data_IF_719427113827
#
_entry.id   IF_719427113827
#
_cell.length_a   1.000
_cell.length_b   1.000
_cell.length_c   1.000
_cell.angle_alpha   90.00
_cell.angle_beta   90.00
_cell.angle_gamma   90.00
#
_symmetry.space_group_name_H-M   'P 1'
#
loop_
_entity.id
_entity.type
_entity.pdbx_description
1 polymer ?
#
# COMPACT_ATOMS: atom_id res chain seq x y z
N UNK A 1 -18.81 20.99 0.25
CA UNK A 1 -17.95 20.10 -0.56
C UNK A 1 -17.48 18.90 0.20
N UNK A 2 -17.53 17.71 -0.02
CA UNK A 2 -17.48 16.63 0.25
C UNK A 2 -16.16 15.88 0.26
N UNK A 3 -15.46 15.81 1.37
CA UNK A 3 -14.64 15.03 1.94
C UNK A 3 -14.58 14.48 3.18
N UNK A 4 -15.97 14.02 3.36
CA UNK A 4 -15.73 13.08 5.31
C UNK A 4 -16.97 11.60 4.98
N UNK A 5 -17.13 11.12 4.06
CA UNK A 5 -18.11 10.07 4.12
C UNK A 5 -17.76 8.90 3.41
N UNK A 6 -15.99 8.44 3.92
CA UNK A 6 -15.62 6.95 4.21
C UNK A 6 -15.29 6.21 5.64
N UNK A 7 -15.41 7.06 6.74
CA UNK A 7 -14.67 7.07 7.77
C UNK A 7 -15.75 6.37 8.77
N UNK A 8 -16.82 6.63 8.47
CA UNK A 8 -18.59 6.29 8.96
C UNK A 8 -19.11 4.87 9.31
N UNK A 9 -18.76 4.09 8.25
CA UNK A 9 -19.58 2.79 8.26
C UNK A 9 -18.32 1.60 8.79
N UNK A 10 -17.05 2.01 9.28
CA UNK A 10 -16.78 0.64 10.09
C UNK A 10 -16.61 0.82 11.38
N UNK A 11 -17.55 1.71 11.77
CA UNK A 11 -17.16 2.11 13.46
C UNK A 11 -18.91 1.84 14.56
N UNK A 12 -19.52 0.18 13.76
CA UNK A 12 -20.54 -0.70 14.86
C UNK A 12 -19.44 -2.05 14.52
N UNK A 13 -19.48 -2.25 15.29
CA UNK A 13 -20.12 -3.29 16.90
C UNK A 13 -19.13 -2.99 18.33
N UNK A 14 -20.39 -2.15 19.11
CA UNK A 14 -19.33 -2.36 20.91
C UNK A 14 -19.76 -3.89 21.17
N UNK A 15 -18.65 -3.82 21.88
CA UNK A 15 -18.73 -4.53 22.99
C UNK A 15 -19.47 -5.85 23.14
N UNK A 16 -18.95 -7.00 23.18
CA UNK A 16 -19.49 -7.76 23.86
C UNK A 16 -18.95 -8.44 25.27
N UNK A 17 -19.44 -9.05 25.96
CA UNK A 17 -18.99 -9.02 27.85
C UNK A 17 -17.79 -9.82 27.60
N UNK A 18 -17.58 -10.77 26.81
CA UNK A 18 -16.39 -12.23 26.55
C UNK A 18 -15.02 -12.12 26.47
N UNK A 19 -14.30 -10.78 26.45
CA UNK A 19 -12.44 -10.79 26.31
C UNK A 19 -12.12 -10.89 25.40
N UNK A 20 -12.78 -11.04 23.99
CA UNK A 20 -12.21 -11.44 22.73
C UNK A 20 -11.76 -9.73 21.94
N UNK A 21 -11.93 -9.04 22.64
CA UNK A 21 -11.94 -7.63 21.76
C UNK A 21 -10.61 -7.38 21.71
N UNK A 22 -9.63 -7.82 22.06
CA UNK A 22 -8.09 -7.86 21.92
C UNK A 22 -7.43 -8.04 21.06
N UNK A 23 -8.00 -9.02 20.00
CA UNK A 23 -7.04 -9.11 19.00
C UNK A 23 -7.33 -8.69 17.47
N UNK A 24 -9.23 -9.09 17.39
CA UNK A 24 -9.71 -8.29 16.23
C UNK A 24 -9.56 -7.45 15.74
N UNK A 25 -9.60 -6.09 16.76
CA UNK A 25 -9.55 -4.95 16.16
C UNK A 25 -7.81 -4.54 16.08
N UNK A 26 -7.18 -5.18 16.34
CA UNK A 26 -6.09 -5.04 16.18
C UNK A 26 -5.55 -5.53 15.43
N UNK A 27 -5.51 -6.64 14.40
CA UNK A 27 -6.00 -7.36 13.35
C UNK A 27 -6.57 -6.57 12.28
N UNK A 28 -7.61 -5.84 12.46
CA UNK A 28 -8.04 -4.90 11.45
C UNK A 28 -7.50 -3.63 11.43
N UNK A 29 -6.68 -2.75 11.99
CA UNK A 29 -6.00 -2.06 11.99
C UNK A 29 -4.67 -2.09 11.43
N UNK A 30 -3.96 -3.36 11.71
CA UNK A 30 -2.42 -4.29 10.77
C UNK A 30 -2.95 -3.81 9.55
N UNK A 31 -4.52 -4.61 9.31
CA UNK A 31 -4.75 -4.62 7.86
C UNK A 31 -5.00 -3.33 6.74
N UNK A 32 -5.77 -2.52 7.87
CA UNK A 32 -5.86 -1.52 7.36
C UNK A 32 -4.61 -0.65 6.86
N UNK A 33 -3.94 -0.54 7.37
CA UNK A 33 -2.51 0.01 7.69
C UNK A 33 -1.56 -0.11 6.32
N UNK A 34 -1.73 -2.03 6.44
CA UNK A 34 -0.96 -2.18 5.35
C UNK A 34 -1.76 -1.93 3.93
N UNK A 35 -3.28 -2.13 3.96
CA UNK A 35 -3.78 -1.62 2.71
C UNK A 35 -3.23 -0.11 1.89
N UNK A 36 -3.17 0.63 3.11
CA UNK A 36 -2.84 1.91 2.60
C UNK A 36 -1.76 2.01 2.14
N UNK A 37 -0.56 1.38 3.01
CA UNK A 37 0.79 1.11 2.00
C UNK A 37 0.84 0.75 1.39
N UNK A 38 0.49 -0.65 0.26
CA UNK A 38 0.17 -1.28 -0.91
C UNK A 38 -0.55 -0.03 -2.04
N UNK A 39 -1.53 0.54 -1.61
CA UNK A 39 -2.19 1.44 -2.64
C UNK A 39 -1.22 2.60 -2.66
N UNK A 40 -0.21 3.10 -1.71
CA UNK A 40 0.60 4.14 -1.68
C UNK A 40 2.11 4.15 -2.58
N UNK A 41 2.29 2.45 -2.54
CA UNK A 41 3.35 2.15 -3.53
C UNK A 41 3.13 2.22 -4.64
N UNK A 42 1.96 1.51 -5.34
CA UNK A 42 1.38 1.52 -6.42
C UNK A 42 1.28 3.08 -7.01
N UNK A 43 0.35 4.20 -6.64
CA UNK A 43 0.20 5.30 -6.77
C UNK A 43 1.78 6.19 -7.06
N UNK A 44 2.57 5.94 -6.35
CA UNK A 44 4.20 5.93 -6.79
C UNK A 44 4.87 5.39 -8.19
N UNK A 45 4.40 4.14 -8.07
CA UNK A 45 4.84 3.40 -9.34
C UNK A 45 4.11 4.27 -10.52
N UNK A 46 2.63 4.33 -10.27
CA UNK A 46 2.05 4.90 -11.50
C UNK A 46 2.39 6.30 -12.08
N UNK A 47 2.84 7.29 -10.77
CA UNK A 47 2.94 8.65 -11.24
C UNK A 47 4.48 8.81 -11.90
N UNK A 48 5.37 7.55 -11.75
CA UNK A 48 6.59 7.47 -12.25
C UNK A 48 6.88 6.56 -13.16
N UNK A 49 5.92 5.99 -13.42
CA UNK A 49 6.00 4.89 -14.49
C UNK A 49 6.30 5.56 -16.14
N UNK A 50 6.13 6.56 -16.14
CA UNK A 50 6.08 7.56 -18.00
C UNK A 50 7.24 8.25 -18.01
N UNK A 51 8.14 8.28 -16.88
CA UNK A 51 9.40 9.01 -16.88
C UNK A 51 10.96 8.54 -17.39
N UNK A 52 10.58 6.90 -17.67
CA UNK A 52 11.33 6.46 -18.51
C UNK A 52 10.55 5.30 -19.50
N UNK A 53 11.17 5.33 -20.63
CA UNK A 53 10.74 4.32 -21.28
C UNK A 53 10.95 2.63 -20.65
N UNK A 54 11.34 2.53 -19.28
CA UNK A 54 11.33 0.81 -19.18
C UNK A 54 10.27 1.06 -18.26
N UNK A 55 9.97 1.80 -17.66
CA UNK A 55 8.80 2.48 -16.27
C UNK A 55 9.64 2.90 -15.08
N UNK A 56 8.93 2.90 -13.87
CA UNK A 56 9.40 3.62 -12.74
C UNK A 56 10.55 2.91 -11.95
N UNK A 57 11.76 3.72 -11.54
CA UNK A 57 13.04 2.72 -11.29
C UNK A 57 12.79 2.56 -9.96
N UNK A 58 13.55 1.22 -8.90
CA UNK A 58 13.21 1.26 -8.09
C UNK A 58 13.67 1.78 -6.65
N UNK A 59 14.97 2.84 -7.34
CA UNK A 59 15.41 3.61 -5.88
C UNK A 59 14.58 5.28 -6.03
N UNK A 60 14.04 5.24 -7.04
CA UNK A 60 12.76 6.37 -7.01
C UNK A 60 11.86 6.18 -6.36
N UNK A 61 11.40 4.51 -6.63
CA UNK A 61 10.02 4.01 -5.04
C UNK A 61 9.96 4.21 -4.14
N UNK A 62 12.02 3.87 -3.90
CA UNK A 62 12.17 3.63 -2.55
C UNK A 62 12.45 5.03 -2.08
N UNK A 63 12.62 5.90 -2.41
CA UNK A 63 13.18 7.59 -2.42
C UNK A 63 11.73 7.79 -1.92
N UNK A 64 10.54 7.71 -2.79
CA UNK A 64 9.34 8.56 -2.97
C UNK A 64 8.29 8.01 -1.73
N UNK A 65 8.87 6.41 -1.44
CA UNK A 65 8.34 5.65 -0.28
C UNK A 65 8.29 6.39 1.11
N UNK A 66 10.04 6.15 0.93
CA UNK A 66 10.34 6.44 2.12
C UNK A 66 10.42 8.25 2.66
N UNK A 67 9.59 8.61 1.72
CA UNK A 67 9.36 10.06 2.13
C UNK A 67 7.62 10.67 2.76
N UNK A 68 6.80 8.96 2.05
CA UNK A 68 5.79 8.77 2.55
C UNK A 68 5.85 8.13 4.25
N UNK A 69 7.33 8.14 4.54
CA UNK A 69 6.92 7.55 6.08
C UNK A 69 6.99 5.38 6.03
N UNK A 70 7.05 4.73 4.45
CA UNK A 70 7.24 3.61 4.27
C UNK A 70 9.11 2.80 4.15
N UNK A 71 9.25 2.06 4.97
CA UNK A 71 10.63 1.63 4.91
C UNK A 71 10.97 0.98 3.70
N UNK A 72 12.35 1.20 3.51
CA UNK A 72 13.21 0.72 2.24
C UNK A 72 12.77 -0.91 2.19
N UNK A 73 12.89 -1.80 3.14
CA UNK A 73 12.46 -3.04 3.23
C UNK A 73 11.41 -3.56 2.96
N UNK A 74 9.99 -2.10 3.64
CA UNK A 74 8.57 -2.97 3.17
C UNK A 74 8.43 -2.04 2.36
N UNK A 75 8.99 -1.22 1.75
CA UNK A 75 8.67 -0.87 -0.05
C UNK A 75 9.11 -2.41 -0.83
N UNK A 76 10.21 -3.03 -0.72
CA UNK A 76 10.34 -4.29 -1.80
C UNK A 76 9.66 -5.37 -1.04
N UNK A 77 9.10 -5.48 -0.30
CA UNK A 77 8.53 -6.85 -0.05
C UNK A 77 6.48 -5.92 -0.41
N UNK A 78 6.86 -4.81 -0.16
CA UNK A 78 5.27 -4.51 -1.16
C UNK A 78 4.95 -4.64 -2.75
N UNK A 79 6.49 -4.31 -3.12
CA UNK A 79 6.39 -4.58 -4.64
C UNK A 79 6.40 -5.97 -5.03
N UNK A 80 7.07 -7.01 -4.59
CA UNK A 80 6.84 -8.31 -4.56
C UNK A 80 5.42 -8.78 -4.40
N UNK A 81 4.98 -7.80 -3.33
CA UNK A 81 3.26 -8.40 -3.28
C UNK A 81 2.17 -7.94 -4.64
N UNK A 82 2.91 -6.94 -5.10
CA UNK A 82 2.25 -6.52 -5.67
C UNK A 82 2.24 -6.56 -7.28
N UNK A 83 3.67 -7.71 -7.42
CA UNK A 83 3.84 -8.69 -8.53
C UNK A 83 3.01 -9.35 -8.76
N UNK A 84 3.40 -10.13 -7.24
CA UNK A 84 2.29 -11.69 -7.11
C UNK A 84 0.98 -11.41 -7.62
N UNK A 85 0.33 -10.37 -7.21
CA UNK A 85 -0.82 -9.87 -7.56
C UNK A 85 -1.00 -9.27 -8.68
N UNK A 86 -0.62 -9.45 -10.11
CA UNK A 86 -0.66 -8.84 -10.70
C UNK A 86 -1.40 -7.64 -11.19
N UNK A 87 -1.01 -6.97 -9.85
CA UNK A 87 -1.03 -5.43 -10.03
C UNK A 87 0.14 -4.58 -10.65
N UNK A 88 1.21 -4.90 -11.30
CA UNK A 88 2.46 -4.19 -11.51
C UNK A 88 3.47 -5.52 -12.50
N UNK A 89 4.22 -5.61 -13.18
CA UNK A 89 5.40 -5.84 -13.92
C UNK A 89 6.32 -5.04 -14.17
N UNK A 90 7.23 -6.11 -14.19
CA UNK A 90 8.94 -5.98 -14.79
C UNK A 90 9.40 -5.83 -16.08
N UNK A 91 9.21 -4.87 -16.64
CA UNK A 91 9.35 -4.51 -17.66
C UNK A 91 11.11 -5.07 -18.38
N UNK A 92 11.63 -4.01 -17.02
CA UNK A 92 13.08 -4.57 -17.30
C UNK A 92 13.72 -4.95 -15.53
N UNK A 93 14.95 -5.25 -15.35
CA UNK A 93 15.18 -5.97 -14.35
C UNK A 93 15.93 -4.27 -13.35
N UNK A 94 14.87 -4.14 -11.95
CA UNK A 94 14.49 -2.39 -11.16
C UNK A 94 13.76 -2.07 -11.77
N UNK A 95 13.00 -1.73 -12.67
CA UNK A 95 11.90 -1.18 -13.55
C UNK A 95 10.61 -1.58 -13.50
N UNK A 96 9.68 -1.56 -13.10
CA UNK A 96 7.93 -1.43 -12.62
C UNK A 96 7.11 -0.39 -13.14
N UNK A 97 6.03 -0.96 -13.95
CA UNK A 97 4.80 -0.51 -14.36
C UNK A 97 3.46 -1.24 -14.02
N UNK A 98 2.32 -0.24 -14.25
CA UNK A 98 1.27 -1.00 -13.31
C UNK A 98 0.87 -1.56 -14.99
N UNK A 99 -0.05 -2.50 -14.57
CA UNK A 99 -0.78 -3.32 -15.48
C UNK A 99 -1.90 -2.88 -16.38
#
# INVERSE_FOLDING_TARGET
>A
EAIRLVEYTLRQIAVDEEGIMDVSILEVGKSARRINKVEKVLEIIEALQDQSEYGAPIDDIIKEAMRAGIDKKEVRKLIEDLKATSRIYEPRNGYYKVL
#
